data_IF_667741163646
#
_entry.id   IF_667741163646
#
_cell.length_a   1.000
_cell.length_b   1.000
_cell.length_c   1.000
_cell.angle_alpha   90.00
_cell.angle_beta   90.00
_cell.angle_gamma   90.00
#
_symmetry.space_group_name_H-M   'P 1'
#
loop_
_entity.id
_entity.type
_entity.pdbx_description
1 polymer ?
#
# COMPACT_ATOMS: atom_id res chain seq x y z
N UNK A 1 -13.74 -5.93 -10.34
CA UNK A 1 -12.90 -6.11 -9.49
C UNK A 1 -11.86 -5.12 -9.77
N UNK A 2 -11.09 -4.70 -8.46
CA UNK A 2 -10.15 -3.78 -8.32
C UNK A 2 -9.01 -3.82 -8.43
N UNK A 3 -8.14 -5.10 -8.69
CA UNK A 3 -6.79 -5.33 -9.30
C UNK A 3 -6.89 -5.43 -10.48
N UNK A 4 -7.65 -5.42 -11.68
CA UNK A 4 -7.69 -5.49 -12.81
C UNK A 4 -7.24 -4.10 -13.55
N UNK A 5 -6.98 -4.33 -15.34
CA UNK A 5 -6.18 -3.13 -15.49
C UNK A 5 -6.59 -1.74 -15.03
N UNK A 6 -7.28 -1.48 -15.21
CA UNK A 6 -7.93 0.22 -14.53
C UNK A 6 -7.98 0.27 -13.09
N UNK A 7 -8.47 -0.92 -12.04
CA UNK A 7 -8.53 -1.11 -10.83
C UNK A 7 -7.07 -0.08 -9.65
N UNK A 8 -7.49 0.77 -8.78
CA UNK A 8 -6.59 0.89 -7.92
C UNK A 8 -5.77 -0.07 -7.24
N UNK A 9 -6.02 -1.31 -7.10
CA UNK A 9 -5.64 -2.21 -6.34
C UNK A 9 -4.46 -2.96 -7.55
N UNK A 10 -4.31 -2.58 -8.26
CA UNK A 10 -3.29 -3.37 -9.61
C UNK A 10 -1.80 -3.45 -9.00
N UNK A 11 -1.75 -2.50 -7.90
CA UNK A 11 -0.22 -2.86 -7.56
C UNK A 11 -0.19 -4.75 -6.84
N UNK A 12 -1.32 -5.33 -6.30
CA UNK A 12 -1.15 -6.54 -5.73
C UNK A 12 -1.53 -7.75 -6.65
N UNK A 13 -1.26 -7.63 -8.06
CA UNK A 13 -1.47 -8.19 -9.17
C UNK A 13 -0.49 -9.63 -9.05
N UNK A 14 -0.49 -10.47 -9.02
CA UNK A 14 0.51 -12.09 -9.13
C UNK A 14 0.33 -12.79 -10.45
N UNK A 15 1.19 -13.05 -10.98
CA UNK A 15 1.60 -13.58 -12.66
C UNK A 15 0.43 -15.26 -12.17
N UNK A 16 -0.42 -15.34 -13.00
CA UNK A 16 -1.13 -16.72 -13.11
C UNK A 16 -1.95 -16.58 -12.15
N UNK A 17 -2.67 -15.72 -11.60
CA UNK A 17 -3.12 -16.23 -10.00
C UNK A 17 -4.19 -14.61 -9.74
N UNK A 18 -5.28 -14.89 -10.36
CA UNK A 18 -6.21 -13.62 -10.26
C UNK A 18 -6.64 -13.24 -8.95
N UNK A 19 -5.93 -12.18 -8.16
CA UNK A 19 -6.22 -11.65 -6.64
C UNK A 19 -7.55 -10.73 -7.16
N UNK A 20 -8.59 -10.90 -6.27
CA UNK A 20 -9.32 -9.73 -6.09
C UNK A 20 -9.18 -9.11 -4.50
N UNK A 21 -9.79 -7.89 -4.81
CA UNK A 21 -9.86 -7.22 -3.40
C UNK A 21 -10.29 -6.10 -3.38
N UNK A 22 -10.25 -5.18 -2.63
CA UNK A 22 -10.49 -3.60 -2.73
C UNK A 22 -9.41 -2.33 -1.88
N UNK A 23 -8.80 -1.36 -2.19
CA UNK A 23 -8.50 -0.54 -1.62
C UNK A 23 -9.45 0.69 -0.77
N UNK A 24 -8.56 1.47 0.07
CA UNK A 24 -9.04 2.25 0.63
C UNK A 24 -8.23 3.51 1.46
N UNK A 25 -8.25 4.08 1.58
CA UNK A 25 -7.04 5.47 2.62
C UNK A 25 -8.37 5.46 3.73
N UNK A 26 -8.19 5.80 4.79
CA UNK A 26 -8.37 6.30 5.60
C UNK A 26 -7.97 7.58 6.81
N UNK A 27 -8.79 8.62 6.84
CA UNK A 27 -8.35 9.68 7.17
C UNK A 27 -7.85 10.09 8.40
N UNK A 28 -6.57 10.72 8.83
CA UNK A 28 -6.94 10.59 10.30
C UNK A 28 -7.02 12.25 10.73
N UNK A 29 -7.14 12.95 9.55
CA UNK A 29 -7.76 14.06 10.10
C UNK A 29 -8.83 14.44 8.70
N UNK A 30 -9.96 15.44 9.32
CA UNK A 30 -10.77 15.91 8.22
C UNK A 30 -9.89 16.98 6.82
N UNK A 31 -10.70 16.68 6.19
CA UNK A 31 -10.76 17.81 4.91
C UNK A 31 -9.83 19.63 5.61
N UNK A 32 -11.27 19.69 6.62
CA UNK A 32 -11.25 20.90 7.10
C UNK A 32 -10.09 21.68 7.93
N UNK A 33 -9.21 20.55 9.00
CA UNK A 33 -8.62 20.33 9.87
C UNK A 33 -7.16 20.38 8.99
N UNK A 34 -7.31 19.56 7.92
CA UNK A 34 -5.91 19.86 7.21
C UNK A 34 -5.59 21.28 6.60
N UNK A 35 -6.64 21.77 6.04
CA UNK A 35 -6.81 23.19 5.34
C UNK A 35 -6.43 23.97 6.73
N UNK A 36 -6.49 24.12 7.66
CA UNK A 36 -6.54 24.68 8.67
C UNK A 36 -5.00 24.79 9.38
N UNK A 37 -4.73 23.41 9.14
CA UNK A 37 -3.64 22.94 9.56
C UNK A 37 -1.92 23.36 8.54
N UNK A 38 -2.39 23.83 7.66
CA UNK A 38 -2.17 23.94 6.82
C UNK A 38 -0.86 22.84 6.18
N UNK A 39 0.49 23.01 6.40
CA UNK A 39 1.13 21.82 6.32
C UNK A 39 1.25 20.76 7.51
N UNK A 40 1.37 19.24 7.08
CA UNK A 40 1.33 18.46 8.00
C UNK A 40 2.34 17.81 8.18
N UNK A 41 2.63 17.12 9.82
CA UNK A 41 3.70 15.79 9.91
C UNK A 41 2.89 14.91 9.20
N UNK A 42 4.21 13.76 9.43
CA UNK A 42 3.78 12.36 9.13
C UNK A 42 2.56 11.60 9.73
N UNK A 43 2.68 12.09 11.45
CA UNK A 43 0.76 11.38 11.91
C UNK A 43 -0.11 12.33 11.64
N UNK A 44 -0.54 13.30 10.76
CA UNK A 44 -1.51 13.61 9.99
C UNK A 44 -1.72 13.23 9.15
N UNK A 45 -1.01 11.81 7.89
CA UNK A 45 -1.23 11.33 6.78
C UNK A 45 -2.26 10.19 6.98
N UNK A 46 -3.35 9.55 5.74
CA UNK A 46 -4.41 9.09 5.85
C UNK A 46 -3.28 7.59 5.80
N UNK A 47 -3.69 6.87 6.35
CA UNK A 47 -3.39 5.46 6.41
C UNK A 47 -4.47 4.67 5.28
N UNK A 48 -3.21 3.85 4.31
CA UNK A 48 -3.74 2.93 3.67
C UNK A 48 -4.19 1.30 4.07
N UNK A 49 -5.07 1.10 3.13
CA UNK A 49 -5.43 -0.56 3.44
C UNK A 49 -5.72 -0.65 2.24
N UNK A 50 -5.50 -2.20 2.28
CA UNK A 50 -5.95 -2.84 1.53
C UNK A 50 -7.00 -4.63 1.42
N UNK A 51 -7.56 -5.13 1.25
CA UNK A 51 -8.22 -6.18 1.62
C UNK A 51 -8.37 -7.05 1.05
N UNK A 52 -8.42 -8.47 0.96
CA UNK A 52 -8.14 -9.10 -0.53
C UNK A 52 -8.49 -10.74 -0.24
N UNK A 53 -8.03 -11.16 -1.34
CA UNK A 53 -8.39 -12.46 -1.43
C UNK A 53 -7.44 -13.23 -2.37
N UNK A 54 -7.02 -14.60 -2.78
CA UNK A 54 -6.44 -14.83 -3.82
C UNK A 54 -6.55 -16.72 -4.18
N UNK A 55 -5.87 -17.51 -5.15
CA UNK A 55 -6.86 -16.96 -6.41
C UNK A 55 -8.40 -16.50 -6.41
N UNK A 56 -8.66 -15.48 -7.01
CA UNK A 56 -10.68 -15.33 -7.34
C UNK A 56 -11.17 -16.65 -7.15
N UNK A 57 -11.01 -17.46 -7.96
CA UNK A 57 -12.06 -18.78 -8.36
C UNK A 57 -12.35 -20.08 -7.45
N UNK A 58 -10.66 -19.99 -6.86
CA UNK A 58 -10.88 -21.12 -6.02
C UNK A 58 -9.53 -20.47 -4.59
N UNK A 59 -10.44 -19.70 -3.93
CA UNK A 59 -9.75 -18.74 -2.69
C UNK A 59 -8.96 -19.82 -1.78
N UNK A 60 -7.68 -19.55 -1.81
CA UNK A 60 -6.57 -20.36 -0.71
C UNK A 60 -6.05 -19.86 0.14
N UNK A 61 -6.17 -18.29 0.09
CA UNK A 61 -5.41 -17.19 0.91
C UNK A 61 -6.73 -15.94 1.21
N UNK A 62 -6.35 -15.61 2.32
CA UNK A 62 -7.33 -13.87 2.80
C UNK A 62 -6.74 -13.19 3.53
N UNK A 63 -6.65 -11.64 3.22
CA UNK A 63 -6.34 -10.99 4.46
C UNK A 63 -6.55 -9.52 4.07
N UNK A 64 -5.79 -8.80 4.82
CA UNK A 64 -5.90 -7.32 5.19
C UNK A 64 -4.77 -6.50 5.52
N UNK A 65 -4.14 -5.93 4.69
CA UNK A 65 -2.79 -4.95 4.91
C UNK A 65 -2.89 -3.89 5.00
N UNK A 66 -3.16 -3.47 6.26
CA UNK A 66 -3.29 -1.70 6.84
C UNK A 66 -2.30 -1.09 7.07
N UNK A 67 -1.75 -0.11 6.66
CA UNK A 67 -0.63 0.43 6.85
C UNK A 67 -0.89 1.97 7.34
N UNK A 68 -0.04 2.08 8.25
CA UNK A 68 -0.39 3.08 9.29
C UNK A 68 0.53 4.14 8.41
N UNK A 69 0.29 5.87 8.50
CA UNK A 69 0.59 6.92 7.51
C UNK A 69 0.95 6.29 6.16
N UNK A 70 0.22 5.39 5.56
CA UNK A 70 0.31 5.16 4.22
C UNK A 70 -0.20 5.48 3.18
N UNK A 71 -0.57 6.84 3.19
CA UNK A 71 -0.90 8.06 2.25
C UNK A 71 -1.94 7.54 1.48
N UNK A 72 -2.37 6.03 1.11
CA UNK A 72 -3.41 5.51 0.40
C UNK A 72 -3.36 4.07 -0.19
N UNK A 73 -4.26 3.34 -0.12
CA UNK A 73 -4.83 2.11 -0.34
C UNK A 73 -3.64 1.51 -1.36
N UNK A 74 -3.29 2.02 -2.53
CA UNK A 74 -2.40 1.46 -3.34
C UNK A 74 -0.86 1.19 -2.88
N UNK A 75 -0.43 1.42 -1.40
CA UNK A 75 0.61 1.33 -1.12
C UNK A 75 0.55 0.11 -0.21
N UNK A 76 -0.89 -0.51 0.17
CA UNK A 76 -0.95 -1.21 1.17
C UNK A 76 -1.11 -2.44 0.19
N UNK A 77 -1.40 -2.11 -1.39
CA UNK A 77 -2.04 -3.43 -2.34
C UNK A 77 -0.15 -3.44 -2.58
N UNK A 78 0.43 -2.89 -2.54
CA UNK A 78 1.74 -3.22 -3.20
C UNK A 78 2.48 -4.28 -1.86
N UNK A 79 2.29 -3.76 -0.64
CA UNK A 79 2.67 -4.79 0.48
C UNK A 79 2.18 -6.05 0.10
N UNK A 80 0.67 -6.20 0.47
CA UNK A 80 -0.25 -7.50 -0.25
C UNK A 80 0.61 -8.33 -1.17
N UNK A 81 0.52 -7.86 -2.43
CA UNK A 81 1.80 -8.27 -3.55
C UNK A 81 2.88 -9.06 -3.10
N UNK A 82 3.95 -8.75 -1.96
CA UNK A 82 4.86 -9.48 -1.56
C UNK A 82 4.81 -10.38 -0.85
N UNK A 83 3.68 -10.22 0.05
CA UNK A 83 2.60 -11.24 1.07
C UNK A 83 2.82 -12.26 0.15
N UNK A 84 1.70 -11.84 -1.02
CA UNK A 84 0.74 -13.03 -1.54
C UNK A 84 2.47 -14.04 -2.39
N UNK A 85 3.00 -12.85 -3.21
CA UNK A 85 3.84 -13.66 -3.91
C UNK A 85 4.88 -14.51 -3.17
N UNK A 86 5.27 -14.34 -2.17
CA UNK A 86 5.84 -14.91 -0.99
C UNK A 86 4.77 -16.82 -0.59
N UNK A 87 3.39 -15.91 0.05
CA UNK A 87 2.97 -17.45 -0.23
C UNK A 87 3.04 -18.33 -1.13
N UNK A 88 2.70 -17.78 -2.01
CA UNK A 88 2.43 -18.49 -3.89
C UNK A 88 4.15 -19.24 -3.96
N UNK A 89 5.01 -18.43 -3.90
CA UNK A 89 6.09 -18.96 -3.44
C UNK A 89 6.97 -20.63 -2.83
N UNK A 90 6.26 -20.71 -1.63
CA UNK A 90 6.23 -21.57 -1.00
C UNK A 90 5.48 -22.73 -0.99
N UNK A 91 4.39 -22.17 -1.55
CA UNK A 91 3.31 -23.52 -2.25
C UNK A 91 3.77 -24.46 -3.12
N UNK A 92 4.49 -23.22 -4.44
CA UNK A 92 4.65 -23.69 -5.78
C UNK A 92 6.45 -24.63 -5.43
N UNK A 93 6.71 -24.34 -4.34
CA UNK A 93 8.45 -24.74 -4.02
C UNK A 93 9.53 -23.66 -5.15
N UNK A 94 9.02 -22.58 -5.63
CA UNK A 94 10.07 -21.98 -6.22
C UNK A 94 10.58 -20.54 -5.35
N UNK A 95 11.68 -20.45 -5.85
CA UNK A 95 12.90 -19.31 -4.77
C UNK A 95 11.77 -18.61 -4.31
N UNK A 96 12.02 -18.10 -3.48
CA UNK A 96 11.49 -16.84 -2.41
C UNK A 96 11.81 -15.52 -2.90
N UNK A 97 10.73 -14.46 -3.14
CA UNK A 97 11.21 -13.22 -3.38
C UNK A 97 12.36 -12.39 -2.50
N UNK A 98 13.02 -11.58 -2.70
CA UNK A 98 14.09 -11.36 -1.65
C UNK A 98 13.25 -10.39 -0.68
N UNK A 99 14.35 -10.14 0.43
CA UNK A 99 13.49 -8.88 1.33
C UNK A 99 12.83 -8.03 0.97
N UNK A 100 11.97 -7.49 1.46
CA UNK A 100 11.58 -6.00 0.97
C UNK A 100 12.13 -5.04 1.49
N UNK A 101 12.95 -3.97 0.86
CA UNK A 101 13.68 -3.12 1.16
C UNK A 101 12.88 -1.60 0.59
N UNK A 102 12.98 -0.95 1.62
CA UNK A 102 12.20 0.75 0.96
C UNK A 102 12.43 0.85 -0.53
N UNK A 103 13.44 0.65 -1.08
CA UNK A 103 13.94 0.97 -2.27
C UNK A 103 12.75 0.17 -3.14
N UNK A 104 12.97 -0.84 -2.72
CA UNK A 104 12.30 -2.29 -3.77
C UNK A 104 10.80 -1.85 -3.72
N UNK A 105 10.26 -1.80 -2.42
CA UNK A 105 8.63 -1.46 -2.48
C UNK A 105 7.87 -0.47 -3.25
N UNK A 106 8.83 1.00 -3.52
CA UNK A 106 8.52 1.42 -4.20
C UNK A 106 6.90 2.40 -3.67
N UNK A 107 6.97 2.22 -2.79
CA UNK A 107 5.84 2.59 -2.16
C UNK A 107 6.29 4.51 -2.40
N UNK A 108 4.62 5.47 -2.59
CA UNK A 108 4.61 6.63 -2.77
C UNK A 108 4.35 7.47 -1.59
N UNK A 109 5.01 7.71 -0.79
CA UNK A 109 5.17 8.53 0.70
C UNK A 109 4.90 9.82 0.42
N UNK A 110 4.79 10.13 -0.91
CA UNK A 110 4.62 11.78 -1.25
C UNK A 110 3.15 12.37 -0.47
N UNK A 111 3.43 13.40 0.63
CA UNK A 111 2.33 13.92 0.95
C UNK A 111 2.23 15.44 0.36
N UNK A 112 1.23 15.63 -0.95
CA UNK A 112 0.97 17.25 -0.75
C UNK A 112 1.00 17.65 0.19
N UNK A 113 0.80 17.61 0.89
CA UNK A 113 0.49 18.31 2.51
C UNK A 113 1.51 18.37 3.39
N UNK A 114 2.42 17.51 3.08
CA UNK A 114 3.97 17.52 3.80
C UNK A 114 4.59 19.04 4.61
N UNK A 115 5.24 19.20 5.50
CA UNK A 115 6.07 20.05 5.94
C UNK A 115 7.22 20.02 5.02
N UNK A 116 7.52 20.89 4.47
CA UNK A 116 8.93 21.28 3.69
C UNK A 116 9.73 21.09 4.54
N UNK A 117 11.12 20.16 5.15
CA UNK A 117 11.84 20.25 6.08
C UNK A 117 12.72 21.77 5.38
N UNK A 118 12.97 22.57 6.09
CA UNK A 118 13.97 23.56 6.07
C UNK A 118 14.93 22.78 6.27
N UNK A 119 15.92 22.20 5.24
CA UNK A 119 17.64 22.83 5.10
C UNK A 119 18.24 23.28 6.11
N UNK A 120 18.07 23.46 7.40
CA UNK A 120 19.01 25.11 7.98
C UNK A 120 20.40 24.91 7.15
N UNK A 121 20.57 26.04 6.53
CA UNK A 121 21.72 26.33 6.31
C UNK A 121 22.35 26.90 7.42
N UNK A 122 22.71 26.46 8.86
CA UNK A 122 23.73 26.81 9.36
C UNK A 122 24.51 27.72 8.93
N UNK A 123 24.90 29.10 9.19
CA UNK A 123 26.34 30.08 9.30
C UNK A 123 27.09 29.74 10.22
#
# INVERSE_FOLDING_TARGET
>A
MVVNANGTGGRARIAGRDVAGKTGTAQVISNQGRLAAGRTSRDLRDHGWFVFFAPRDAPTIAGVVFLEHGIHGTNAAQVAHHILDTFFAKADGRPLPPPPTATGMRLDLSDPFARRVSTGTDQ
#
